data_IF_641339392092
#
_entry.id   IF_641339392092
#
_cell.length_a   1.000
_cell.length_b   1.000
_cell.length_c   1.000
_cell.angle_alpha   90.00
_cell.angle_beta   90.00
_cell.angle_gamma   90.00
#
_symmetry.space_group_name_H-M   'P 1'
#
loop_
_entity.id
_entity.type
_entity.pdbx_description
1 polymer ?
#
# COMPACT_ATOMS: atom_id res chain seq x y z
N UNK A 1 -4.17 53.75 23.99
CA UNK A 1 -3.20 53.11 23.23
C UNK A 1 -1.87 52.79 23.88
N UNK A 2 -2.09 51.37 23.95
CA UNK A 2 -0.45 50.97 24.35
C UNK A 2 0.53 50.94 23.35
N UNK A 3 1.64 51.73 23.75
CA UNK A 3 2.91 51.74 22.88
C UNK A 3 3.34 50.28 23.17
N UNK A 4 3.38 49.65 21.76
CA UNK A 4 4.08 48.32 21.48
C UNK A 4 5.11 48.02 20.91
N UNK A 5 5.83 48.14 22.39
CA UNK A 5 7.50 47.67 22.42
C UNK A 5 7.69 46.52 21.95
N UNK A 6 8.34 46.27 21.12
CA UNK A 6 9.32 45.24 20.51
C UNK A 6 10.46 44.53 20.09
N UNK A 7 11.18 44.41 21.18
CA UNK A 7 12.41 44.37 21.59
C UNK A 7 13.28 43.17 20.09
N UNK A 8 13.77 44.61 19.21
CA UNK A 8 14.11 44.18 17.84
C UNK A 8 15.49 43.77 17.81
N UNK A 9 16.49 43.49 19.11
CA UNK A 9 17.77 43.17 18.94
C UNK A 9 18.09 41.71 19.68
N UNK A 10 17.03 40.83 20.53
CA UNK A 10 17.41 39.90 20.63
C UNK A 10 17.16 38.85 20.23
N UNK A 11 17.79 37.73 19.78
CA UNK A 11 17.54 36.30 19.43
C UNK A 11 17.24 36.42 17.73
N UNK A 12 17.59 34.75 17.48
CA UNK A 12 17.89 34.61 16.68
C UNK A 12 18.22 35.06 15.51
N UNK A 13 18.62 35.19 13.64
CA UNK A 13 18.29 35.11 12.43
C UNK A 13 17.35 35.55 11.54
N UNK A 14 16.29 35.86 12.45
CA UNK A 14 14.59 35.98 11.98
C UNK A 14 14.53 37.08 11.36
N UNK A 15 14.23 37.14 10.33
CA UNK A 15 13.30 38.62 9.77
C UNK A 15 12.95 39.89 10.64
N UNK A 16 13.05 40.88 10.46
CA UNK A 16 12.08 42.13 11.25
C UNK A 16 10.90 42.02 11.31
N UNK A 17 10.23 41.92 10.16
CA UNK A 17 9.04 41.32 9.55
C UNK A 17 8.26 40.36 10.37
N UNK A 18 8.81 39.24 10.78
CA UNK A 18 8.66 38.02 10.96
C UNK A 18 8.47 38.30 12.89
N UNK A 19 9.67 38.60 13.43
CA UNK A 19 10.10 39.32 14.58
C UNK A 19 8.54 40.11 15.34
N UNK A 20 7.98 41.54 14.26
CA UNK A 20 6.83 42.35 14.54
C UNK A 20 5.48 41.16 14.29
N UNK A 21 5.71 41.02 13.20
CA UNK A 21 3.99 39.63 13.26
C UNK A 21 3.82 38.49 14.57
N UNK A 22 4.90 37.87 14.89
CA UNK A 22 4.72 36.91 15.73
C UNK A 22 4.67 38.38 17.36
N UNK A 23 5.31 39.03 17.57
CA UNK A 23 4.49 39.61 18.81
C UNK A 23 3.21 40.11 18.90
N UNK A 24 2.72 40.50 17.74
CA UNK A 24 1.39 41.42 17.35
C UNK A 24 0.60 39.88 17.58
N UNK A 25 1.05 38.82 16.95
CA UNK A 25 0.05 37.77 16.93
C UNK A 25 0.24 37.23 18.33
N UNK A 26 0.97 36.92 19.18
CA UNK A 26 1.19 36.40 20.88
C UNK A 26 0.47 37.48 21.75
N UNK A 27 0.46 38.89 21.48
CA UNK A 27 -0.53 39.86 21.97
C UNK A 27 -1.59 39.89 22.00
N UNK A 28 -2.44 39.28 20.62
CA UNK A 28 -3.80 38.80 20.20
C UNK A 28 -4.09 37.50 21.00
N UNK A 29 -2.80 36.85 20.96
CA UNK A 29 -3.80 35.32 21.65
C UNK A 29 -3.38 35.61 22.95
N UNK A 30 -2.70 36.04 23.62
CA UNK A 30 -2.86 36.42 25.09
C UNK A 30 -3.97 37.34 25.44
N UNK A 31 -4.73 38.09 24.81
CA UNK A 31 -5.59 38.71 25.22
C UNK A 31 -5.24 40.10 26.04
N UNK A 32 -3.85 39.99 25.49
CA UNK A 32 -3.44 41.47 25.88
C UNK A 32 -4.25 43.00 24.67
N UNK A 33 -3.90 42.48 23.70
CA UNK A 33 -4.65 43.25 22.48
C UNK A 33 -6.37 42.77 22.38
N UNK A 34 -7.09 43.69 22.46
CA UNK A 34 -8.66 43.11 22.89
C UNK A 34 -9.20 43.23 21.80
N UNK A 35 -10.50 42.38 21.38
CA UNK A 35 -11.33 42.26 20.03
C UNK A 35 -11.63 43.77 19.81
N UNK A 36 -11.48 43.56 18.51
CA UNK A 36 -12.02 45.11 17.85
C UNK A 36 -11.03 46.42 18.39
N UNK A 37 -9.88 45.88 19.01
CA UNK A 37 -8.95 46.96 18.96
C UNK A 37 -8.12 47.44 17.96
N UNK A 38 -8.29 49.08 17.78
CA UNK A 38 -7.43 49.49 16.57
C UNK A 38 -6.19 49.44 16.43
N UNK A 39 -5.38 48.91 15.58
CA UNK A 39 -4.14 48.52 15.36
C UNK A 39 -3.39 49.74 15.23
N UNK A 40 -2.14 50.14 15.38
CA UNK A 40 -1.69 51.33 14.89
C UNK A 40 -1.49 51.25 13.39
N UNK A 41 -1.21 52.85 12.79
CA UNK A 41 -1.19 52.68 10.87
C UNK A 41 0.28 52.11 10.90
N UNK A 42 0.17 51.44 9.97
CA UNK A 42 1.78 51.01 9.21
C UNK A 42 2.71 51.99 8.75
N UNK A 43 2.41 52.86 9.15
CA UNK A 43 3.21 54.58 8.92
C UNK A 43 3.72 55.20 10.44
N UNK A 44 2.99 54.59 11.39
CA UNK A 44 3.00 54.94 12.79
C UNK A 44 3.64 53.70 13.72
N UNK A 45 3.61 52.34 13.33
CA UNK A 45 4.30 51.34 13.52
C UNK A 45 5.81 51.78 13.29
N UNK A 46 6.01 52.28 12.14
CA UNK A 46 7.58 51.97 12.21
C UNK A 46 7.78 52.73 11.96
N UNK A 47 7.61 54.29 12.34
CA UNK A 47 8.37 55.07 12.82
C UNK A 47 8.51 54.50 14.45
N UNK A 48 7.50 54.63 15.19
CA UNK A 48 8.08 53.66 16.56
C UNK A 48 9.00 53.01 16.56
N UNK A 49 9.13 51.82 15.94
CA UNK A 49 10.34 50.38 15.83
C UNK A 49 11.31 50.68 15.05
N UNK A 50 11.38 52.31 14.53
CA UNK A 50 12.33 52.82 13.31
C UNK A 50 12.47 51.56 12.51
N UNK A 51 11.68 51.41 11.75
CA UNK A 51 11.97 49.88 10.36
C UNK A 51 11.38 50.86 9.22
N UNK A 52 11.06 49.93 8.47
CA UNK A 52 10.80 50.26 7.03
C UNK A 52 9.38 50.42 7.12
N UNK A 53 8.78 51.06 6.48
CA UNK A 53 7.23 51.07 5.90
C UNK A 53 6.64 49.26 5.48
N UNK A 54 7.44 48.79 4.62
CA UNK A 54 7.20 47.67 4.03
C UNK A 54 7.84 46.74 5.14
N UNK A 55 8.41 46.45 5.88
CA UNK A 55 8.42 46.00 6.90
C UNK A 55 7.71 45.85 8.06
N UNK A 56 6.60 46.84 8.47
CA UNK A 56 5.37 46.57 8.65
C UNK A 56 4.38 46.00 8.07
N UNK A 57 4.30 46.86 6.59
CA UNK A 57 3.17 45.90 5.91
C UNK A 57 3.40 44.57 5.65
N UNK A 58 4.22 43.74 5.35
CA UNK A 58 4.74 42.25 5.62
C UNK A 58 3.89 41.89 6.71
N UNK A 59 4.00 42.39 7.61
CA UNK A 59 4.09 41.36 9.11
C UNK A 59 2.10 41.82 9.25
N UNK A 60 1.70 42.69 8.28
CA UNK A 60 0.32 43.33 8.53
C UNK A 60 -0.28 42.51 7.80
N UNK A 61 0.15 42.37 6.77
CA UNK A 61 -0.42 41.40 5.55
C UNK A 61 -0.07 39.94 6.03
N UNK A 62 0.64 39.37 6.74
CA UNK A 62 0.45 37.90 7.03
C UNK A 62 -0.36 37.85 8.36
N UNK A 63 -0.83 38.49 9.43
CA UNK A 63 -1.63 38.86 10.17
C UNK A 63 -2.68 38.61 9.84
N UNK A 64 -3.13 39.72 8.17
CA UNK A 64 -4.69 39.58 7.60
C UNK A 64 -4.70 38.26 7.06
N UNK A 65 -3.48 37.54 6.32
CA UNK A 65 -3.83 36.65 5.40
C UNK A 65 -4.23 35.58 6.48
N UNK A 66 -4.03 35.40 7.98
CA UNK A 66 -4.17 34.24 8.82
C UNK A 66 -5.68 34.92 9.62
N UNK A 67 -6.06 35.88 9.10
CA UNK A 67 -7.04 36.26 10.05
C UNK A 67 -7.09 36.80 11.48
N UNK A 68 -5.75 36.98 11.73
CA UNK A 68 -5.69 37.96 13.58
C UNK A 68 -6.49 39.50 13.47
N UNK A 69 -6.43 40.09 12.19
CA UNK A 69 -6.91 40.96 12.25
C UNK A 69 -7.67 41.01 10.41
N UNK A 70 -8.41 42.40 10.70
CA UNK A 70 -9.06 42.75 9.63
C UNK A 70 -8.67 44.57 9.46
N UNK A 71 -8.99 44.75 7.74
CA UNK A 71 -8.71 45.98 7.25
C UNK A 71 -10.24 46.59 7.24
N UNK A 72 -10.31 47.60 7.33
CA UNK A 72 -11.71 48.67 7.30
C UNK A 72 -10.84 50.03 6.11
N UNK A 73 -11.66 50.24 5.83
CA UNK A 73 -11.34 50.82 4.01
C UNK A 73 -11.63 52.47 4.69
N UNK A 74 -10.37 53.06 4.92
CA UNK A 74 -9.78 54.33 5.64
C UNK A 74 -10.25 54.69 7.24
N UNK A 75 -10.94 53.39 7.98
CA UNK A 75 -10.56 53.41 9.07
C UNK A 75 -9.31 52.66 9.61
N UNK A 76 -8.64 51.82 9.19
CA UNK A 76 -7.01 51.25 9.48
C UNK A 76 -7.44 49.29 9.99
N UNK A 77 -6.68 48.99 10.57
CA UNK A 77 -6.45 47.34 11.15
C UNK A 77 -7.49 47.36 12.75
N UNK A 78 -8.18 46.22 12.88
CA UNK A 78 -8.79 45.65 13.70
C UNK A 78 -8.48 44.29 14.39
N UNK A 79 -8.65 43.98 15.58
CA UNK A 79 -8.67 42.13 15.99
C UNK A 79 -9.84 42.20 15.67
N UNK A 80 -9.40 40.86 14.61
CA UNK A 80 -10.89 39.82 14.54
C UNK A 80 -11.40 39.18 15.91
N UNK A 81 -12.56 38.67 16.26
CA UNK A 81 -13.22 37.67 17.22
C UNK A 81 -12.00 36.11 16.96
N UNK A 82 -11.00 36.42 17.47
CA UNK A 82 -10.39 34.76 17.53
C UNK A 82 -11.06 33.70 19.02
N UNK A 83 -11.50 34.61 19.95
CA UNK A 83 -11.96 33.71 21.26
C UNK A 83 -12.86 32.11 20.75
N UNK A 84 -13.79 32.75 19.94
CA UNK A 84 -14.63 31.35 19.34
C UNK A 84 -13.55 30.30 18.38
N UNK A 85 -12.90 30.79 18.12
CA UNK A 85 -11.56 29.67 17.23
C UNK A 85 -10.57 28.99 18.26
N UNK A 86 -10.05 29.74 19.47
CA UNK A 86 -9.31 29.31 19.91
C UNK A 86 -9.65 28.47 21.38
N UNK A 87 -11.00 28.60 21.27
CA UNK A 87 -11.62 27.36 22.23
C UNK A 87 -11.17 25.74 21.98
N UNK A 88 -10.08 26.08 20.75
CA UNK A 88 -9.55 24.72 20.52
C UNK A 88 -8.39 24.35 20.96
N UNK A 89 -7.95 25.27 21.78
CA UNK A 89 -6.52 25.11 22.91
C UNK A 89 -6.72 24.23 23.90
N UNK A 90 -7.78 23.29 24.21
CA UNK A 90 -7.81 21.70 24.13
C UNK A 90 -6.88 21.02 23.64
N UNK A 91 -6.02 21.45 22.89
CA UNK A 91 -4.96 20.57 22.05
C UNK A 91 -3.69 19.78 23.02
N UNK A 92 -3.62 21.04 24.31
CA UNK A 92 -2.44 20.65 25.40
C UNK A 92 -3.11 19.65 26.49
N UNK A 93 -4.43 19.74 25.97
CA UNK A 93 -5.32 18.17 26.69
C UNK A 93 -5.15 16.81 26.44
N UNK A 94 -4.93 17.30 25.06
CA UNK A 94 -4.56 15.75 23.98
C UNK A 94 -3.16 15.61 24.04
N UNK A 95 -2.48 16.29 24.38
CA UNK A 95 -1.00 15.59 25.01
C UNK A 95 -1.12 15.20 26.21
N UNK A 96 -1.69 15.53 27.23
CA UNK A 96 -1.28 15.29 28.43
C UNK A 96 -2.23 14.23 28.73
N UNK A 97 -3.08 13.85 27.80
CA UNK A 97 -3.71 12.66 27.93
C UNK A 97 -3.27 11.33 27.43
N UNK A 98 -2.08 11.84 26.27
CA UNK A 98 -1.12 11.33 25.48
C UNK A 98 0.16 10.51 26.03
N UNK A 99 0.29 11.59 27.35
CA UNK A 99 1.23 11.51 28.00
C UNK A 99 0.56 10.74 29.47
N UNK A 100 -0.44 10.61 29.66
CA UNK A 100 -1.06 10.30 30.79
C UNK A 100 -1.36 8.74 31.08
N UNK A 101 -1.08 8.24 30.07
CA UNK A 101 -1.12 6.39 30.10
C UNK A 101 -2.38 6.28 29.94
N UNK A 102 -3.49 6.88 29.80
CA UNK A 102 -4.76 6.09 29.81
C UNK A 102 -5.16 5.46 28.92
N UNK A 103 -5.06 4.08 28.75
CA UNK A 103 -5.90 3.16 27.65
C UNK A 103 -6.64 3.62 26.57
N UNK A 104 -5.44 4.57 25.72
CA UNK A 104 -6.22 4.03 24.52
C UNK A 104 -5.30 3.24 23.85
N UNK A 105 -5.82 1.43 24.44
CA UNK A 105 -5.46 0.77 22.96
C UNK A 105 -6.06 0.47 21.85
N UNK A 106 -5.36 1.16 21.22
CA UNK A 106 -5.53 0.36 19.44
C UNK A 106 -6.45 -0.70 19.79
N UNK A 107 -7.42 -1.69 19.11
CA UNK A 107 -7.99 -2.83 19.33
C UNK A 107 -7.59 -3.10 18.13
N UNK A 108 -6.54 -3.02 17.55
CA UNK A 108 -5.89 -3.74 16.39
C UNK A 108 -4.59 -4.16 17.13
N UNK A 109 -3.84 -4.43 18.20
CA UNK A 109 -3.14 -4.80 18.58
C UNK A 109 -3.26 -6.55 18.15
N UNK A 110 -2.93 -6.82 17.06
CA UNK A 110 -2.60 -7.95 16.23
C UNK A 110 -1.18 -7.62 16.06
N UNK A 111 -0.44 -8.12 16.77
CA UNK A 111 0.99 -8.20 16.91
C UNK A 111 1.35 -8.88 15.45
N UNK A 112 1.64 -7.72 14.21
CA UNK A 112 2.34 -7.61 14.01
C UNK A 112 3.86 -6.82 14.44
N UNK A 113 4.44 -8.14 14.92
CA UNK A 113 5.79 -7.44 15.56
C UNK A 113 6.30 -7.35 14.28
N UNK A 114 6.54 -6.23 13.56
CA UNK A 114 7.62 -5.39 13.04
C UNK A 114 9.05 -5.36 13.53
N UNK A 115 9.73 -6.02 13.60
CA UNK A 115 10.79 -6.40 14.52
C UNK A 115 11.87 -5.01 14.12
N UNK A 116 11.69 -4.05 14.16
CA UNK A 116 12.42 -2.44 14.48
C UNK A 116 12.65 -2.15 15.86
N UNK A 117 14.29 -2.93 16.26
CA UNK A 117 15.00 -2.56 17.14
C UNK A 117 14.76 -2.58 18.11
N UNK A 118 15.52 -3.73 18.67
CA UNK A 118 16.38 -3.94 19.57
C UNK A 118 16.78 -4.71 20.11
N UNK A 119 17.74 -5.43 20.44
CA UNK A 119 18.43 -6.23 21.25
C UNK A 119 18.98 -7.64 20.37
N UNK A 120 20.40 -8.04 20.90
CA UNK A 120 21.06 -9.12 20.34
C UNK A 120 20.79 -10.82 20.44
N UNK A 121 19.15 -11.20 20.04
CA UNK A 121 19.03 -12.66 20.01
C UNK A 121 18.65 -12.73 18.64
N UNK A 122 19.05 -13.31 17.48
CA UNK A 122 18.95 -13.80 16.35
C UNK A 122 17.32 -14.73 16.81
N UNK A 123 17.17 -13.99 17.13
CA UNK A 123 15.03 -14.83 16.78
C UNK A 123 15.07 -15.50 15.59
N UNK A 124 14.80 -16.64 15.22
CA UNK A 124 14.38 -17.04 13.80
C UNK A 124 13.38 -16.84 13.24
N UNK A 125 13.11 -16.21 12.72
CA UNK A 125 12.22 -15.52 12.22
C UNK A 125 11.37 -16.60 10.86
N UNK A 126 9.93 -17.61 10.79
CA UNK A 126 9.82 -18.72 10.04
C UNK A 126 8.63 -17.63 9.35
N UNK A 127 8.13 -16.39 9.64
CA UNK A 127 6.88 -15.78 9.01
C UNK A 127 7.37 -16.19 7.22
N UNK A 128 6.01 -16.15 6.95
CA UNK A 128 6.10 -16.36 5.19
C UNK A 128 5.65 -15.34 4.50
N UNK A 129 5.59 -13.78 5.03
CA UNK A 129 5.81 -12.69 4.49
C UNK A 129 7.71 -12.27 4.31
N UNK A 130 8.67 -12.92 4.77
CA UNK A 130 10.04 -12.22 4.59
C UNK A 130 10.52 -13.06 3.08
N UNK A 131 11.26 -12.14 2.60
CA UNK A 131 12.05 -12.95 1.40
C UNK A 131 13.72 -12.95 1.35
N UNK A 132 14.31 -13.20 0.85
CA UNK A 132 16.10 -13.28 0.80
C UNK A 132 16.15 -12.10 0.66
N UNK A 133 16.66 -11.11 1.16
CA UNK A 133 16.81 -9.60 1.23
C UNK A 133 18.59 -9.71 0.88
N UNK A 134 19.25 -10.71 1.53
CA UNK A 134 20.90 -10.94 1.14
C UNK A 134 20.99 -10.82 -0.16
N UNK A 135 20.75 -11.55 -1.08
CA UNK A 135 20.41 -12.10 -2.76
C UNK A 135 19.83 -10.98 -3.37
N UNK A 136 19.04 -9.92 -3.33
CA UNK A 136 18.53 -8.67 -3.54
C UNK A 136 19.80 -8.25 -4.46
N UNK A 137 19.52 -7.96 -5.55
CA UNK A 137 20.20 -7.13 -6.72
C UNK A 137 20.83 -6.09 -6.12
N UNK A 138 21.51 -5.41 -5.29
CA UNK A 138 21.78 -3.92 -5.08
C UNK A 138 22.35 -3.33 -5.82
N UNK A 139 23.63 -3.82 -6.71
CA UNK A 139 24.48 -3.30 -7.63
C UNK A 139 23.44 -2.86 -8.78
N UNK A 140 22.69 -4.01 -9.49
CA UNK A 140 21.66 -3.85 -10.36
C UNK A 140 20.85 -2.42 -10.22
N UNK A 141 20.23 -2.91 -9.19
CA UNK A 141 19.16 -1.85 -8.50
C UNK A 141 19.28 -0.19 -8.40
N UNK A 142 21.05 -0.02 -7.90
CA UNK A 142 21.79 1.25 -7.50
C UNK A 142 21.95 1.86 -8.87
N UNK A 143 22.39 0.93 -10.25
CA UNK A 143 22.95 1.40 -11.26
C UNK A 143 22.07 2.44 -12.01
N UNK A 144 20.72 0.90 -12.21
CA UNK A 144 19.50 1.71 -12.59
C UNK A 144 18.75 2.92 -12.13
N UNK A 145 18.60 3.13 -10.80
CA UNK A 145 18.29 4.32 -10.12
C UNK A 145 19.12 5.50 -10.79
N UNK A 146 20.49 5.30 -10.66
CA UNK A 146 21.49 5.95 -10.89
C UNK A 146 21.19 6.99 -12.39
N UNK A 147 20.78 5.54 -13.33
CA UNK A 147 20.49 6.11 -14.80
C UNK A 147 19.41 6.69 -14.91
N UNK A 148 17.86 6.27 -14.38
CA UNK A 148 16.77 7.01 -14.47
C UNK A 148 16.96 8.56 -14.07
N UNK A 149 18.14 8.92 -12.85
CA UNK A 149 17.99 9.82 -12.27
C UNK A 149 19.35 10.88 -13.02
N UNK A 150 19.75 10.66 -14.26
CA UNK A 150 21.02 11.20 -15.05
C UNK A 150 20.54 11.68 -16.44
N UNK A 151 19.04 11.39 -16.61
CA UNK A 151 18.70 11.50 -17.82
C UNK A 151 18.03 12.97 -17.97
N UNK A 152 18.23 13.71 -16.80
CA UNK A 152 17.68 15.20 -16.59
C UNK A 152 16.01 15.33 -17.24
N UNK A 153 15.42 14.08 -17.34
CA UNK A 153 13.90 14.02 -17.50
C UNK A 153 12.91 14.82 -17.10
N UNK A 154 12.93 16.12 -17.66
CA UNK A 154 11.57 16.33 -16.89
C UNK A 154 10.64 15.58 -16.79
N UNK A 155 10.12 15.12 -17.44
CA UNK A 155 9.15 13.83 -17.48
C UNK A 155 8.91 13.07 -16.14
N UNK A 156 10.02 12.55 -15.34
CA UNK A 156 10.10 11.65 -14.18
C UNK A 156 9.45 12.67 -13.61
N UNK A 157 9.27 13.70 -13.05
CA UNK A 157 8.92 14.23 -12.13
C UNK A 157 7.27 14.81 -12.26
N UNK A 158 6.53 14.65 -12.89
CA UNK A 158 5.51 15.01 -13.34
C UNK A 158 4.37 13.70 -13.18
N UNK A 159 3.04 14.40 -12.58
CA UNK A 159 2.51 13.15 -12.53
C UNK A 159 2.20 12.15 -13.66
N UNK A 160 2.08 10.90 -13.33
CA UNK A 160 2.05 9.56 -14.11
C UNK A 160 0.27 9.61 -14.56
N UNK A 161 0.41 9.18 -15.59
CA UNK A 161 -1.02 8.33 -15.86
C UNK A 161 -1.59 7.44 -14.56
N UNK A 162 -2.63 7.17 -14.43
CA UNK A 162 -3.44 6.85 -12.97
C UNK A 162 -3.23 5.09 -13.00
N UNK A 163 -3.13 5.23 -14.29
CA UNK A 163 -3.12 3.29 -14.71
C UNK A 163 -1.69 3.00 -14.36
N UNK A 164 -0.68 3.49 -14.42
CA UNK A 164 0.71 3.77 -14.02
C UNK A 164 1.33 3.82 -15.44
N UNK A 165 2.86 4.01 -15.63
CA UNK A 165 3.37 4.02 -16.72
C UNK A 165 3.35 3.51 -18.18
N UNK A 166 3.16 3.79 -19.16
CA UNK A 166 2.82 2.74 -20.22
C UNK A 166 3.29 1.66 -20.41
N UNK A 167 4.52 2.31 -20.46
CA UNK A 167 5.86 1.26 -21.09
C UNK A 167 6.09 0.50 -19.56
N UNK A 168 5.93 0.34 -18.60
CA UNK A 168 6.28 -0.93 -17.89
C UNK A 168 5.02 -1.47 -18.11
N UNK A 169 3.74 -0.62 -18.10
CA UNK A 169 2.93 -1.86 -18.22
C UNK A 169 3.06 -2.60 -19.48
N UNK A 170 3.51 -2.31 -20.50
CA UNK A 170 3.78 -3.26 -22.04
C UNK A 170 5.13 -4.19 -21.73
N UNK A 171 5.91 -3.74 -20.44
CA UNK A 171 6.97 -5.03 -19.92
C UNK A 171 6.51 -5.68 -19.27
N UNK A 172 5.34 -5.38 -18.28
CA UNK A 172 4.48 -6.31 -17.64
C UNK A 172 3.96 -7.85 -18.56
N UNK A 173 2.72 -6.85 -19.43
CA UNK A 173 2.34 -7.25 -20.46
C UNK A 173 3.07 -8.69 -20.96
N UNK A 174 4.16 -8.11 -21.36
CA UNK A 174 5.34 -8.96 -22.07
C UNK A 174 5.97 -10.38 -21.67
N UNK A 175 6.10 -10.09 -20.13
CA UNK A 175 6.24 -10.81 -18.91
C UNK A 175 5.32 -11.84 -18.61
N UNK A 176 4.12 -11.45 -18.86
CA UNK A 176 3.23 -12.35 -18.30
C UNK A 176 2.43 -13.34 -19.35
N UNK A 177 2.79 -12.78 -20.53
CA UNK A 177 2.30 -13.28 -21.56
C UNK A 177 3.19 -14.35 -21.83
N UNK A 178 4.99 -13.91 -21.29
CA UNK A 178 6.04 -15.30 -21.88
C UNK A 178 5.64 -16.35 -20.66
N UNK A 179 5.90 -16.14 -19.30
CA UNK A 179 5.72 -16.32 -17.77
C UNK A 179 4.84 -17.16 -17.56
N UNK A 180 3.31 -16.83 -17.85
CA UNK A 180 1.73 -17.09 -17.46
C UNK A 180 0.96 -17.37 -18.11
N UNK A 181 1.64 -17.24 -19.68
CA UNK A 181 0.66 -17.62 -20.73
C UNK A 181 -0.83 -15.85 -20.72
N UNK A 182 -0.98 -15.52 -19.80
CA UNK A 182 -1.98 -14.39 -19.25
C UNK A 182 -2.06 -13.65 -20.85
N UNK A 183 -3.11 -14.07 -21.21
CA UNK A 183 -3.67 -13.06 -22.66
C UNK A 183 -4.17 -11.69 -22.55
N UNK A 184 -3.18 -10.74 -22.40
CA UNK A 184 -3.24 -9.11 -22.27
C UNK A 184 -2.44 -8.03 -22.46
N UNK A 185 -3.46 -7.03 -23.03
CA UNK A 185 -2.87 -5.99 -23.80
C UNK A 185 -2.23 -4.55 -22.62
N UNK A 186 -1.47 -3.36 -22.43
CA UNK A 186 -1.28 -3.14 -21.87
C UNK A 186 -2.18 -2.15 -21.46
N UNK A 187 -3.26 -1.82 -22.06
CA UNK A 187 -3.98 -0.55 -21.18
C UNK A 187 -5.17 -1.68 -20.50
N UNK A 188 -5.44 -3.02 -20.38
CA UNK A 188 -5.82 -3.82 -19.37
C UNK A 188 -4.98 -3.81 -18.18
N UNK A 189 -4.14 -2.92 -18.78
CA UNK A 189 -2.66 -3.09 -16.96
C UNK A 189 -3.16 -2.18 -16.08
N UNK A 190 -3.23 -2.08 -15.05
CA UNK A 190 -3.55 -0.85 -13.86
C UNK A 190 -2.14 -1.32 -12.81
N UNK A 191 -1.37 -0.34 -12.38
CA UNK A 191 -0.05 -0.64 -11.24
C UNK A 191 -0.60 -0.33 -10.30
N UNK A 192 -0.57 -0.90 -9.48
CA UNK A 192 -1.00 -0.10 -7.80
C UNK A 192 0.02 -0.19 -6.56
N UNK A 193 -0.14 0.45 -5.83
CA UNK A 193 0.89 0.21 -4.24
C UNK A 193 0.94 -1.13 -3.57
N UNK A 194 0.55 -2.60 -3.65
CA UNK A 194 0.29 -3.85 -3.65
C UNK A 194 -1.15 -4.28 -3.48
N UNK A 195 -1.71 -5.26 -3.57
CA UNK A 195 -2.52 -6.15 -3.79
C UNK A 195 -3.63 -5.36 -3.39
N UNK A 196 -3.18 -4.81 -2.13
CA UNK A 196 -4.70 -4.09 -1.17
C UNK A 196 -5.55 -3.32 -1.25
N UNK A 197 -4.28 -2.52 -2.28
CA UNK A 197 -4.63 -0.82 -3.03
C UNK A 197 -6.27 -1.02 -4.04
N UNK A 198 -5.41 -2.12 -5.24
CA UNK A 198 -6.17 -2.49 -5.82
C UNK A 198 -7.34 -3.21 -6.59
N UNK A 199 -7.46 -4.20 -4.80
CA UNK A 199 -8.79 -4.74 -4.25
C UNK A 199 -9.55 -3.79 -4.16
N UNK A 200 -9.18 -2.63 -3.64
CA UNK A 200 -10.23 -1.59 -2.84
C UNK A 200 -10.73 -0.63 -4.35
N UNK A 201 -9.70 -0.79 -5.22
CA UNK A 201 -10.05 0.27 -6.44
C UNK A 201 -10.73 -0.90 -7.68
N UNK A 202 -10.83 -1.93 -7.69
CA UNK A 202 -11.67 -2.99 -8.10
C UNK A 202 -12.98 -3.01 -7.53
N UNK A 203 -13.27 -2.46 -6.32
CA UNK A 203 -14.47 -2.70 -5.40
C UNK A 203 -15.40 -1.55 -5.73
N UNK A 204 -14.45 -0.33 -6.33
CA UNK A 204 -14.90 0.64 -6.84
C UNK A 204 -15.46 0.24 -8.03
N UNK A 205 -14.98 -0.49 -9.37
CA UNK A 205 -15.41 -1.17 -10.33
C UNK A 205 -16.17 -1.92 -10.03
N UNK A 206 -16.38 -2.72 -9.60
CA UNK A 206 -17.60 -3.90 -9.26
C UNK A 206 -18.70 -3.52 -8.63
N UNK A 207 -18.77 -2.49 -8.27
CA UNK A 207 -19.53 -1.79 -7.33
C UNK A 207 -19.76 -2.36 -6.04
N UNK A 208 -21.05 -1.79 -5.54
CA UNK A 208 -21.46 -2.21 -3.63
C UNK A 208 -22.02 -3.80 -3.88
N UNK A 209 -22.17 -4.47 -2.46
CA UNK A 209 -23.09 -5.18 -1.74
C UNK A 209 -22.67 -6.39 -2.86
N UNK A 210 -21.19 -6.97 -2.59
CA UNK A 210 -21.01 -8.54 -3.71
C UNK A 210 -21.16 -9.20 -2.47
N UNK A 211 -21.06 -10.39 -2.95
CA UNK A 211 -20.83 -11.80 -2.25
C UNK A 211 -19.25 -12.32 -2.71
N UNK A 212 -18.25 -12.53 -1.98
CA UNK A 212 -17.01 -12.93 -2.22
C UNK A 212 -16.85 -14.40 -1.70
N UNK A 213 -16.51 -15.41 -2.72
CA UNK A 213 -16.45 -16.60 -1.91
C UNK A 213 -14.49 -17.14 -1.80
N UNK A 214 -14.36 -17.57 -0.80
CA UNK A 214 -12.76 -17.86 -0.83
C UNK A 214 -12.40 -18.95 0.49
N UNK A 215 -11.42 -19.37 -0.39
CA UNK A 215 -11.40 -20.74 0.22
C UNK A 215 -11.09 -20.95 2.03
N UNK A 216 -11.24 -22.00 2.45
CA UNK A 216 -10.74 -22.44 3.61
C UNK A 216 -9.92 -23.33 4.06
N UNK A 217 -8.41 -23.00 4.68
CA UNK A 217 -8.49 -21.94 5.08
C UNK A 217 -7.85 -20.95 3.71
N UNK A 218 -8.18 -19.67 4.29
CA UNK A 218 -7.59 -18.65 3.34
C UNK A 218 -6.74 -17.70 3.24
N UNK A 219 -6.62 -16.22 2.30
CA UNK A 219 -5.06 -15.51 2.69
C UNK A 219 -6.35 -14.70 3.26
N UNK A 220 -5.83 -14.50 4.95
CA UNK A 220 -6.11 -13.40 5.66
C UNK A 220 -6.82 -11.78 5.33
N UNK A 221 -5.73 -11.17 4.76
CA UNK A 221 -5.09 -9.46 4.29
C UNK A 221 -6.59 -9.84 3.44
N UNK A 222 -6.35 -10.28 2.11
CA UNK A 222 -7.68 -10.35 0.70
C UNK A 222 -8.97 -10.52 1.67
N UNK A 223 -9.26 -11.44 2.62
CA UNK A 223 -10.22 -11.44 3.08
C UNK A 223 -11.07 -10.43 3.98
N UNK A 224 -9.88 -9.43 4.67
CA UNK A 224 -10.23 -8.55 5.31
C UNK A 224 -10.66 -7.59 4.76
N UNK A 225 -9.60 -7.18 3.17
CA UNK A 225 -9.76 -6.46 2.84
C UNK A 225 -11.03 -6.26 2.02
N UNK A 226 -11.37 -7.34 1.40
CA UNK A 226 -12.89 -7.31 1.03
C UNK A 226 -14.01 -7.07 1.99
N UNK A 227 -14.04 -7.86 3.40
CA UNK A 227 -14.61 -7.71 4.56
C UNK A 227 -14.83 -6.03 4.96
N UNK A 228 -13.72 -5.72 4.79
CA UNK A 228 -14.00 -4.03 5.39
C UNK A 228 -14.58 -2.93 4.48
N UNK A 229 -14.59 -3.33 3.10
CA UNK A 229 -15.29 -2.73 1.58
C UNK A 229 -16.26 -2.69 2.09
N UNK A 230 -17.17 -3.89 2.60
CA UNK A 230 -18.44 -4.20 2.79
C UNK A 230 -18.65 -5.57 2.00
N UNK A 231 -18.45 -6.01 1.67
CA UNK A 231 -18.50 -7.17 0.69
C UNK A 231 -18.89 -8.38 1.67
N UNK A 232 -19.89 -9.42 1.48
CA UNK A 232 -20.20 -10.59 2.08
C UNK A 232 -19.20 -11.75 2.18
N UNK A 233 -18.04 -11.72 2.57
CA UNK A 233 -17.25 -12.35 2.52
C UNK A 233 -17.78 -14.55 3.32
N UNK A 234 -17.69 -15.22 2.08
CA UNK A 234 -18.43 -16.17 2.94
C UNK A 234 -16.63 -17.51 2.12
N UNK A 235 -16.13 -17.90 3.62
CA UNK A 235 -15.28 -19.51 3.33
C UNK A 235 -16.16 -20.52 2.51
N UNK A 236 -15.42 -21.61 2.17
CA UNK A 236 -15.70 -22.58 1.71
C UNK A 236 -14.67 -23.83 1.84
N UNK A 237 -14.82 -24.43 2.62
CA UNK A 237 -13.98 -25.90 2.63
C UNK A 237 -12.56 -26.37 1.30
N UNK A 238 -11.52 -26.20 1.85
CA UNK A 238 -10.84 -26.51 0.87
C UNK A 238 -10.25 -27.61 0.51
N UNK A 239 -10.42 -28.21 0.01
CA UNK A 239 -9.78 -29.66 -0.45
C UNK A 239 -8.39 -29.72 -1.49
N UNK A 240 -8.04 -30.82 -1.43
CA UNK A 240 -7.04 -31.09 -2.47
C UNK A 240 -7.38 -30.32 -3.81
N UNK A 241 -6.90 -29.41 -3.74
CA UNK A 241 -6.85 -29.29 -5.53
C UNK A 241 -8.07 -27.71 -5.29
N UNK A 242 -8.62 -27.01 -3.91
CA UNK A 242 -9.23 -25.77 -3.78
C UNK A 242 -10.72 -25.83 -3.41
N UNK A 243 -11.14 -24.93 -3.58
CA UNK A 243 -12.71 -25.12 -3.36
C UNK A 243 -13.66 -25.76 -4.55
N UNK A 244 -14.13 -27.11 -4.15
CA UNK A 244 -15.49 -27.54 -4.82
C UNK A 244 -16.78 -27.13 -5.28
N UNK A 245 -16.74 -27.54 -6.68
CA UNK A 245 -17.66 -26.55 -7.32
C UNK A 245 -19.02 -26.46 -6.78
N UNK A 246 -19.57 -27.98 -6.13
CA UNK A 246 -20.89 -28.45 -5.83
C UNK A 246 -20.89 -27.47 -4.50
N UNK A 247 -20.10 -26.88 -3.70
CA UNK A 247 -20.08 -26.00 -3.00
C UNK A 247 -20.12 -24.42 -3.25
N UNK A 248 -19.31 -24.21 -4.35
CA UNK A 248 -19.66 -22.98 -5.18
C UNK A 248 -20.96 -22.69 -5.41
N UNK A 249 -21.55 -23.87 -6.39
CA UNK A 249 -22.74 -23.70 -6.96
C UNK A 249 -24.00 -23.29 -5.80
N UNK A 250 -23.67 -23.77 -4.36
CA UNK A 250 -25.25 -23.63 -3.58
C UNK A 250 -24.99 -22.38 -3.19
N UNK A 251 -23.83 -21.27 -2.70
CA UNK A 251 -23.96 -20.40 -2.51
C UNK A 251 -24.32 -19.07 -3.53
N UNK A 252 -25.12 -18.38 -3.40
CA UNK A 252 -25.13 -17.16 -4.61
C UNK A 252 -24.22 -16.31 -4.32
N UNK A 253 -23.22 -16.65 -5.23
CA UNK A 253 -21.87 -15.70 -5.38
C UNK A 253 -21.58 -14.57 -6.40
N UNK A 254 -21.25 -13.47 -6.73
CA UNK A 254 -20.93 -12.73 -7.26
C UNK A 254 -19.47 -12.80 -7.84
N UNK A 255 -18.49 -13.31 -6.90
CA UNK A 255 -17.00 -13.54 -7.00
C UNK A 255 -16.43 -14.70 -6.05
N UNK A 256 -15.23 -15.08 -7.03
CA UNK A 256 -14.78 -15.88 -6.65
C UNK A 256 -13.42 -15.71 -6.28
N UNK A 257 -12.55 -15.63 -5.26
CA UNK A 257 -10.98 -15.04 -4.83
C UNK A 257 -10.27 -16.36 -5.42
N UNK A 258 -8.96 -16.76 -5.95
CA UNK A 258 -8.46 -17.99 -5.72
C UNK A 258 -7.19 -18.01 -5.96
N UNK A 259 -6.33 -18.86 -5.93
CA UNK A 259 -4.93 -18.61 -6.10
C UNK A 259 -4.62 -20.26 -6.50
N UNK A 260 -4.81 -20.41 -8.22
CA UNK A 260 -4.70 -21.95 -9.09
C UNK A 260 -3.42 -22.07 -9.30
N UNK A 261 -2.61 -21.52 -9.08
CA UNK A 261 -0.96 -21.98 -9.33
C UNK A 261 -0.54 -22.03 -7.76
N UNK A 262 -0.57 -21.70 -6.77
CA UNK A 262 -0.15 -21.98 -5.10
C UNK A 262 -1.16 -21.45 -4.41
N UNK A 263 -2.21 -21.94 -3.84
CA UNK A 263 -2.99 -21.82 -3.12
C UNK A 263 -2.28 -21.42 -1.34
N UNK A 264 -2.79 -20.41 -1.04
CA UNK A 264 -2.08 -19.96 0.36
C UNK A 264 -3.09 -20.38 1.77
N UNK A 265 -3.12 -21.34 2.51
CA UNK A 265 -1.47 -21.65 2.90
C UNK A 265 -1.44 -23.01 2.16
N UNK A 266 -2.26 -23.76 2.00
CA UNK A 266 -1.90 -25.18 1.63
C UNK A 266 -1.23 -25.62 0.83
N UNK A 267 -0.86 -24.81 -0.04
CA UNK A 267 0.27 -25.22 -1.26
C UNK A 267 -0.18 -25.99 -2.24
N UNK A 268 -1.48 -26.15 -2.34
CA UNK A 268 -1.89 -26.82 -3.35
C UNK A 268 -1.77 -26.67 -4.44
N UNK A 269 -1.46 -26.84 -5.89
CA UNK A 269 -2.20 -26.63 -7.39
C UNK A 269 -3.33 -26.67 -8.06
N UNK A 270 -4.70 -25.74 -8.32
CA UNK A 270 -5.35 -26.19 -8.56
C UNK A 270 -5.50 -27.17 -9.72
N UNK A 271 -6.51 -28.52 -9.98
CA UNK A 271 -6.39 -29.13 -11.61
C UNK A 271 -6.79 -28.15 -12.04
N UNK A 272 -6.52 -28.65 -13.72
CA UNK A 272 -7.19 -28.16 -14.71
C UNK A 272 -8.99 -28.24 -15.03
N UNK A 273 -9.23 -29.64 -14.97
CA UNK A 273 -11.11 -30.06 -14.64
C UNK A 273 -11.39 -28.88 -13.92
N UNK A 274 -10.92 -28.51 -12.29
CA UNK A 274 -11.84 -27.53 -11.24
C UNK A 274 -11.23 -26.08 -11.97
N UNK A 275 -10.46 -25.73 -12.38
CA UNK A 275 -10.12 -24.55 -13.58
C UNK A 275 -11.26 -24.22 -14.68
N UNK A 276 -11.53 -25.30 -15.12
CA UNK A 276 -12.44 -25.48 -16.04
C UNK A 276 -14.14 -25.40 -15.42
N UNK A 277 -14.11 -25.73 -14.36
CA UNK A 277 -15.62 -25.84 -14.03
C UNK A 277 -15.91 -24.38 -13.22
N UNK A 278 -15.04 -23.87 -12.65
CA UNK A 278 -15.06 -22.41 -11.89
C UNK A 278 -15.28 -21.32 -13.29
N UNK A 279 -14.44 -21.14 -14.13
CA UNK A 279 -14.75 -20.49 -15.86
C UNK A 279 -16.33 -21.26 -16.14
N UNK A 280 -16.66 -21.87 -16.37
CA UNK A 280 -18.40 -22.30 -16.45
C UNK A 280 -18.92 -21.77 -15.57
N UNK A 281 -18.81 -22.20 -14.11
CA UNK A 281 -19.98 -21.46 -13.38
C UNK A 281 -19.31 -19.76 -13.59
N UNK A 282 -18.29 -19.19 -13.73
CA UNK A 282 -18.30 -17.59 -14.05
C UNK A 282 -19.23 -17.19 -15.05
N UNK A 283 -19.37 -18.14 -16.34
CA UNK A 283 -19.70 -17.74 -17.37
C UNK A 283 -21.84 -17.92 -17.63
N UNK A 284 -21.66 -18.66 -16.43
CA UNK A 284 -23.14 -18.84 -16.28
C UNK A 284 -24.61 -17.35 -15.81
N UNK A 285 -23.55 -16.27 -15.43
CA UNK A 285 -24.40 -15.48 -14.96
C UNK A 285 -23.84 -14.20 -14.95
N UNK A 286 -24.10 -13.13 -16.01
CA UNK A 286 -23.64 -11.58 -16.16
C UNK A 286 -22.89 -11.35 -14.52
N UNK A 287 -22.04 -10.54 -14.47
CA UNK A 287 -21.40 -10.12 -13.25
C UNK A 287 -21.03 -10.72 -12.14
N UNK A 288 -20.80 -12.36 -13.23
CA UNK A 288 -19.84 -13.02 -11.98
C UNK A 288 -18.51 -13.06 -12.42
N UNK A 289 -17.48 -13.12 -11.86
CA UNK A 289 -15.78 -13.21 -11.76
C UNK A 289 -15.09 -13.97 -10.99
N UNK A 290 -14.03 -13.99 -11.49
CA UNK A 290 -13.27 -14.67 -10.69
C UNK A 290 -11.37 -13.87 -10.43
N UNK A 291 -11.40 -13.43 -9.34
CA UNK A 291 -9.73 -12.95 -9.01
C UNK A 291 -9.02 -14.10 -8.68
N UNK A 292 -8.11 -14.08 -9.58
CA UNK A 292 -7.12 -14.71 -9.33
C UNK A 292 -5.49 -14.11 -8.83
N UNK A 293 -5.65 -14.60 -7.77
CA UNK A 293 -4.22 -13.93 -7.37
C UNK A 293 -2.77 -14.50 -7.64
N UNK A 294 -2.03 -14.17 -7.89
CA UNK A 294 -1.09 -14.80 -8.48
C UNK A 294 0.51 -14.38 -7.72
N UNK A 295 0.34 -14.99 -6.75
CA UNK A 295 1.92 -14.24 -5.69
C UNK A 295 3.02 -14.84 -5.70
N UNK A 296 3.51 -16.00 -6.04
CA UNK A 296 4.65 -16.37 -5.71
C UNK A 296 5.02 -17.65 -7.07
N UNK A 297 4.03 -17.40 -7.58
CA UNK A 297 4.26 -18.68 -8.99
C UNK A 297 5.69 -18.88 -9.99
N UNK A 298 6.36 -17.66 -9.17
CA UNK A 298 7.62 -17.88 -9.88
C UNK A 298 8.47 -18.78 -9.63
N UNK A 299 8.09 -19.43 -8.55
CA UNK A 299 8.76 -20.19 -7.61
C UNK A 299 8.32 -21.74 -7.15
N UNK A 300 8.45 -21.94 -8.96
CA UNK A 300 8.16 -24.01 -8.88
C UNK A 300 9.59 -24.68 -9.29
N UNK A 301 9.73 -25.63 -8.37
CA UNK A 301 10.80 -26.56 -8.09
C UNK A 301 10.51 -27.66 -9.36
N UNK A 302 9.48 -27.94 -9.67
CA UNK A 302 9.18 -29.71 -10.36
C UNK A 302 8.53 -28.83 -11.51
N UNK A 303 8.77 -29.46 -12.68
CA UNK A 303 7.98 -29.55 -13.76
C UNK A 303 8.16 -27.79 -14.31
N UNK A 304 7.42 -27.65 -15.44
CA UNK A 304 7.06 -26.51 -15.91
C UNK A 304 6.53 -25.55 -15.40
N UNK A 305 6.46 -24.55 -15.47
CA UNK A 305 5.08 -23.46 -14.99
C UNK A 305 3.71 -23.88 -15.16
N UNK A 306 3.04 -23.64 -14.47
CA UNK A 306 1.58 -23.81 -14.68
C UNK A 306 0.93 -22.86 -15.51
N UNK A 307 0.39 -22.38 -16.78
CA UNK A 307 -0.54 -21.66 -17.00
C UNK A 307 -1.25 -20.76 -16.02
N UNK A 308 -1.75 -19.70 -15.99
CA UNK A 308 -2.67 -19.01 -15.42
C UNK A 308 -3.95 -19.42 -15.53
N UNK A 309 -4.99 -19.40 -14.52
CA UNK A 309 -6.67 -19.68 -14.85
C UNK A 309 -6.44 -18.46 -16.51
N UNK A 310 -6.26 -17.35 -16.28
CA UNK A 310 -6.67 -16.45 -16.94
C UNK A 310 -6.14 -16.63 -18.40
N UNK A 311 -5.38 -17.15 -18.63
CA UNK A 311 -4.81 -18.10 -20.35
C UNK A 311 -5.90 -19.20 -20.69
N UNK A 312 -6.60 -19.57 -19.92
CA UNK A 312 -7.74 -20.02 -20.48
C UNK A 312 -8.92 -19.63 -20.25
N UNK A 313 -9.16 -18.87 -20.27
CA UNK A 313 -10.62 -17.68 -19.96
C UNK A 313 -10.43 -16.85 -21.36
N UNK A 314 -11.71 -17.03 -22.05
CA UNK A 314 -12.54 -17.03 -23.47
C UNK A 314 -13.35 -16.03 -23.48
N UNK A 315 -14.51 -16.01 -22.22
CA UNK A 315 -15.40 -15.38 -21.87
C UNK A 315 -15.52 -13.87 -20.75
N UNK A 316 -13.87 -13.25 -20.45
CA UNK A 316 -13.47 -12.50 -19.73
C UNK A 316 -13.91 -12.23 -18.34
N UNK A 317 -13.92 -13.27 -17.77
CA UNK A 317 -14.10 -13.70 -16.68
C UNK A 317 -13.15 -13.23 -15.26
N UNK A 318 -11.89 -13.58 -15.85
CA UNK A 318 -10.85 -13.84 -14.64
C UNK A 318 -10.78 -12.08 -14.99
N UNK A 319 -10.52 -11.85 -13.62
CA UNK A 319 -9.51 -10.56 -12.53
C UNK A 319 -8.17 -10.84 -12.27
N UNK A 320 -7.01 -10.82 -13.27
CA UNK A 320 -5.78 -11.53 -12.50
C UNK A 320 -4.96 -10.42 -11.94
N UNK A 321 -4.27 -10.65 -10.38
CA UNK A 321 -3.60 -9.68 -9.55
C UNK A 321 -2.44 -10.21 -9.37
N UNK A 322 -1.51 -9.40 -9.83
CA UNK A 322 0.29 -9.96 -9.46
C UNK A 322 0.79 -8.76 -8.73
N UNK A 323 1.76 -9.71 -8.38
CA UNK A 323 3.02 -8.76 -7.19
C UNK A 323 4.51 -8.94 -7.47
N UNK A 324 4.84 -7.58 -7.59
CA UNK A 324 6.30 -7.82 -7.20
C UNK A 324 7.14 -8.21 -6.00
N UNK A 325 6.08 -7.77 -4.92
CA UNK A 325 6.52 -8.43 -3.47
C UNK A 325 7.42 -9.24 -3.07
N UNK A 326 7.07 -10.65 -4.02
CA UNK A 326 7.82 -11.98 -3.70
C UNK A 326 9.06 -12.21 -4.28
N UNK A 327 8.73 -11.50 -5.97
CA UNK A 327 9.92 -11.91 -6.80
C UNK A 327 11.28 -11.19 -6.92
N UNK A 328 10.88 -9.65 -6.28
CA UNK A 328 11.56 -8.69 -6.03
C UNK A 328 12.44 -8.01 -4.72
N UNK A 329 11.04 -7.59 -3.80
CA UNK A 329 10.74 -6.89 -2.86
C UNK A 329 9.47 -6.87 -2.33
N UNK A 330 8.92 -7.11 -0.90
CA UNK A 330 8.15 -6.78 -0.42
C UNK A 330 7.59 -4.83 -0.26
N UNK A 331 9.14 -4.22 0.20
CA UNK A 331 9.18 -3.01 0.18
C UNK A 331 8.88 -1.83 -1.39
N UNK A 332 9.21 -2.98 -2.07
CA UNK A 332 8.43 -1.71 -3.26
C UNK A 332 7.28 -1.53 -3.68
N UNK A 333 6.41 -2.64 -3.01
CA UNK A 333 4.91 -2.15 -2.69
C UNK A 333 4.36 -2.08 -4.16
N UNK A 334 4.66 -2.39 -5.44
CA UNK A 334 4.04 -2.57 -6.73
C UNK A 334 3.75 -4.31 -6.86
N UNK A 335 2.35 -3.74 -7.12
CA UNK A 335 1.70 -4.56 -7.90
C UNK A 335 0.66 -4.78 -9.04
N UNK A 336 0.38 -5.29 -9.60
CA UNK A 336 -0.74 -5.12 -10.91
C UNK A 336 -1.85 -5.43 -10.90
N UNK A 337 -2.83 -5.13 -11.67
CA UNK A 337 -3.95 -5.52 -11.73
C UNK A 337 -4.69 -5.96 -13.43
N UNK A 338 -5.27 -6.72 -14.03
CA UNK A 338 -5.36 -7.05 -15.60
C UNK A 338 -6.58 -7.67 -15.61
N UNK A 339 -7.48 -6.20 -15.61
CA UNK A 339 -8.80 -6.39 -15.95
C UNK A 339 -9.42 -6.26 -17.77
N UNK A 340 -10.12 -7.28 -17.39
CA UNK A 340 -11.20 -7.89 -18.60
C UNK A 340 -11.88 -6.47 -19.55
N UNK A 341 -11.77 -6.19 -20.61
CA UNK A 341 -11.80 -5.18 -21.50
C UNK A 341 -13.62 -4.40 -21.16
N UNK A 342 -14.38 -5.00 -20.87
CA UNK A 342 -15.35 -4.39 -20.27
C UNK A 342 -15.69 -3.80 -18.79
N UNK A 343 -14.80 -4.58 -18.20
CA UNK A 343 -14.45 -3.90 -16.34
C UNK A 343 -13.47 -2.82 -16.57
N UNK A 344 -12.35 -2.53 -17.76
CA UNK A 344 -11.89 -1.64 -18.10
C UNK A 344 -11.96 -0.26 -18.13
N UNK A 345 -13.26 -0.69 -19.10
CA UNK A 345 -14.48 0.76 -19.82
C UNK A 345 -14.91 1.00 -18.21
N UNK A 346 -15.28 0.37 -17.48
CA UNK A 346 -16.03 0.71 -15.97
C UNK A 346 -14.80 1.42 -15.49
N UNK A 347 -13.77 0.89 -15.19
CA UNK A 347 -12.39 1.96 -14.64
C UNK A 347 -12.17 3.31 -15.45
N UNK A 348 -11.91 3.34 -16.55
CA UNK A 348 -12.04 4.33 -17.46
C UNK A 348 -13.29 5.41 -16.96
N UNK A 349 -14.31 4.93 -16.52
CA UNK A 349 -15.33 5.94 -16.73
C UNK A 349 -15.86 6.53 -15.10
N UNK A 350 -15.29 6.00 -14.12
CA UNK A 350 -15.38 6.02 -12.69
C UNK A 350 -14.46 6.28 -11.63
N UNK A 351 -12.71 5.91 -12.41
CA UNK A 351 -11.73 5.64 -11.00
C UNK A 351 -10.98 6.29 -12.22
N UNK A 352 -10.56 6.57 -13.37
CA UNK A 352 -9.85 7.18 -14.20
C UNK A 352 -9.27 8.59 -13.04
N UNK A 353 -9.70 9.50 -12.68
CA UNK A 353 -9.60 10.54 -11.72
C UNK A 353 -8.33 10.08 -10.34
N UNK A 354 -8.05 8.90 -10.43
CA UNK A 354 -7.39 8.73 -9.13
C UNK A 354 -5.73 8.94 -9.66
N UNK A 355 -5.27 9.46 -8.75
CA UNK A 355 -3.46 9.46 -9.29
C UNK A 355 -2.92 8.10 -9.16
N UNK A 356 -1.78 7.72 -9.85
CA UNK A 356 -0.68 6.67 -9.29
C UNK A 356 -0.32 6.81 -8.23
N UNK A 357 -0.58 5.39 -7.56
CA UNK A 357 -0.04 5.47 -6.45
C UNK A 357 1.42 4.81 -6.18
N UNK A 358 2.20 4.38 -7.08
CA UNK A 358 3.38 3.97 -7.56
C UNK A 358 4.37 5.21 -8.33
N UNK A 359 5.33 5.52 -7.30
CA UNK A 359 6.25 6.90 -7.99
C UNK A 359 6.62 6.24 -9.32
N UNK A 360 6.50 7.28 -10.21
CA UNK A 360 7.47 7.38 -11.63
C UNK A 360 8.42 6.60 -11.67
N UNK A 361 9.32 7.34 -10.59
CA UNK A 361 11.25 7.15 -10.93
C UNK A 361 10.69 5.34 -10.34
N UNK A 362 10.35 4.82 -9.29
CA UNK A 362 10.12 3.46 -9.15
C UNK A 362 9.45 2.92 -10.23
N UNK A 363 8.60 2.92 -10.76
CA UNK A 363 8.44 2.37 -12.63
C UNK A 363 9.06 2.23 -13.39
N UNK A 364 9.68 3.16 -13.53
CA UNK A 364 10.89 3.48 -14.37
C UNK A 364 11.90 2.45 -14.33
N UNK A 365 12.77 2.27 -12.48
CA UNK A 365 13.05 1.60 -12.69
C UNK A 365 13.24 0.09 -12.74
N UNK A 366 11.73 -0.32 -12.39
CA UNK A 366 10.85 -1.55 -12.25
C UNK A 366 11.11 -2.22 -14.13
N UNK A 367 10.63 -0.85 -15.12
CA UNK A 367 10.66 -1.05 -16.47
C UNK A 367 11.89 -1.15 -16.96
N UNK A 368 13.29 -0.76 -16.32
CA UNK A 368 14.21 -0.93 -16.88
C UNK A 368 15.11 -1.98 -16.48
N UNK A 369 14.58 -2.92 -15.28
CA UNK A 369 15.20 -3.76 -14.55
C UNK A 369 14.39 -5.10 -15.51
N UNK A 370 12.98 -5.22 -15.82
CA UNK A 370 12.14 -5.88 -16.73
C UNK A 370 12.35 -6.20 -18.31
N UNK A 371 13.12 -5.76 -18.49
CA UNK A 371 13.50 -5.06 -20.37
C UNK A 371 14.87 -5.37 -20.45
N UNK A 372 15.74 -5.03 -19.71
CA UNK A 372 17.08 -5.32 -19.05
C UNK A 372 17.62 -6.42 -18.76
N UNK A 373 16.49 -7.51 -18.96
CA UNK A 373 17.04 -9.18 -18.86
C UNK A 373 17.37 -9.32 -17.16
N UNK A 374 17.34 -8.38 -16.18
CA UNK A 374 17.88 -8.14 -15.45
C UNK A 374 16.84 -9.37 -14.42
N UNK A 375 15.84 -8.91 -14.37
CA UNK A 375 14.66 -9.22 -13.65
C UNK A 375 14.51 -10.71 -13.82
N UNK A 376 14.66 -11.66 -15.28
CA UNK A 376 14.90 -12.87 -15.73
C UNK A 376 16.07 -13.64 -14.99
N UNK A 377 17.02 -13.23 -15.07
CA UNK A 377 18.13 -13.36 -14.22
C UNK A 377 18.09 -13.66 -12.82
N UNK A 378 17.57 -12.55 -11.96
CA UNK A 378 17.29 -12.32 -10.99
C UNK A 378 16.49 -14.02 -9.92
N UNK A 379 15.19 -13.98 -11.38
CA UNK A 379 14.45 -15.19 -10.60
C UNK A 379 15.06 -16.53 -10.89
N UNK A 380 15.97 -16.42 -12.07
CA UNK A 380 16.33 -17.92 -12.17
C UNK A 380 17.33 -18.14 -10.75
N UNK A 381 18.60 -17.41 -10.32
CA UNK A 381 19.14 -17.12 -9.28
C UNK A 381 17.86 -17.58 -8.12
N UNK A 382 17.01 -16.99 -7.89
CA UNK A 382 16.32 -17.15 -6.29
C UNK A 382 15.48 -18.38 -6.66
N UNK A 383 15.50 -18.90 -7.38
CA UNK A 383 14.59 -20.23 -8.08
C UNK A 383 15.52 -20.93 -7.61
N UNK A 384 16.61 -21.49 -7.93
CA UNK A 384 17.97 -21.75 -7.47
C UNK A 384 18.09 -21.91 -5.93
N UNK A 385 18.33 -20.54 -5.42
CA UNK A 385 18.54 -20.62 -3.73
C UNK A 385 17.08 -20.98 -2.92
N UNK A 386 16.20 -20.60 -3.42
CA UNK A 386 15.15 -21.43 -2.57
C UNK A 386 14.65 -22.51 -3.29
N UNK A 387 15.26 -23.01 -3.63
CA UNK A 387 15.04 -24.82 -4.02
C UNK A 387 16.34 -25.26 -3.14
N UNK A 388 16.97 -24.79 -2.94
CA UNK A 388 18.31 -25.48 -2.47
C UNK A 388 17.77 -25.30 -0.77
N UNK A 389 17.38 -24.47 -0.29
CA UNK A 389 16.78 -24.00 1.00
C UNK A 389 15.60 -24.89 1.51
N UNK A 390 14.76 -24.74 0.17
CA UNK A 390 13.35 -25.95 0.26
C UNK A 390 14.18 -27.47 0.42
N UNK A 391 15.12 -27.78 -0.31
CA UNK A 391 14.84 -29.33 -0.81
C UNK A 391 16.21 -30.01 0.91
N UNK A 392 16.72 -28.86 1.80
CA UNK A 392 17.48 -28.62 2.67
C UNK A 392 15.85 -28.68 3.93
N UNK A 393 15.34 -28.30 3.77
CA UNK A 393 13.95 -28.04 4.92
C UNK A 393 13.38 -29.52 4.91
N UNK A 394 12.72 -29.22 3.88
CA UNK A 394 11.92 -30.61 3.51
C UNK A 394 12.62 -31.98 4.18
N UNK A 395 13.90 -32.29 3.34
CA UNK A 395 14.76 -33.18 3.71
C UNK A 395 14.74 -33.25 5.28
N UNK A 396 15.03 -32.20 6.07
CA UNK A 396 15.32 -32.70 7.52
C UNK A 396 14.34 -32.62 8.48
N UNK A 397 13.10 -31.91 8.02
CA UNK A 397 11.92 -32.42 8.23
C UNK A 397 11.32 -33.72 7.91
N UNK A 398 11.40 -34.14 7.37
CA UNK A 398 11.21 -35.99 6.77
C UNK A 398 11.91 -36.66 7.93
N UNK A 399 13.19 -36.54 8.34
CA UNK A 399 13.90 -37.57 9.34
C UNK A 399 13.12 -37.00 10.47
N UNK A 400 12.01 -36.37 11.08
CA UNK A 400 11.55 -35.85 12.10
C UNK A 400 10.43 -36.98 12.48
N UNK A 401 10.63 -37.71 13.65
CA UNK A 401 9.58 -38.83 14.23
C UNK A 401 7.84 -37.96 14.40
N UNK A 402 8.03 -36.73 14.47
CA UNK A 402 6.69 -35.98 15.27
C UNK A 402 6.37 -35.03 13.63
N UNK A 403 6.94 -35.30 12.69
CA UNK A 403 6.01 -34.91 11.73
C UNK A 403 5.28 -35.95 10.56
N UNK A 404 4.26 -35.96 10.35
CA UNK A 404 3.27 -36.80 9.57
C UNK A 404 3.21 -36.41 8.74
N UNK A 405 3.10 -35.15 7.62
CA UNK A 405 2.74 -34.88 6.48
C UNK A 405 3.49 -33.41 6.26
N UNK A 406 3.83 -33.34 4.90
CA UNK A 406 4.36 -32.33 4.45
C UNK A 406 3.55 -31.76 3.11
N UNK A 407 2.74 -30.34 2.99
CA UNK A 407 2.40 -29.86 1.76
C UNK A 407 2.65 -28.84 1.38
N UNK A 408 2.53 -28.38 0.09
CA UNK A 408 3.16 -27.54 -0.29
C UNK A 408 4.34 -27.61 -1.07
N UNK A 409 5.13 -28.89 -1.32
CA UNK A 409 6.56 -29.24 -1.47
C UNK A 409 6.78 -29.30 -3.02
N UNK A 410 6.04 -28.39 -4.05
CA UNK A 410 6.38 -28.27 -5.70
C UNK A 410 6.88 -26.84 -5.91
N UNK A 411 6.11 -25.97 -5.20
CA UNK A 411 6.10 -24.61 -5.54
C UNK A 411 6.25 -23.46 -4.48
N UNK A 412 6.91 -22.77 -4.61
CA UNK A 412 6.18 -21.22 -3.66
C UNK A 412 7.23 -21.07 -2.18
N UNK A 413 7.14 -20.28 -1.79
CA UNK A 413 8.28 -20.16 -0.68
C UNK A 413 7.97 -20.22 1.00
N UNK A 414 6.55 -21.23 0.96
CA UNK A 414 6.73 -21.56 1.95
C UNK A 414 5.77 -23.26 2.17
N UNK A 415 5.77 -23.43 3.18
CA UNK A 415 5.76 -25.54 3.26
C UNK A 415 4.96 -25.74 4.53
N UNK A 416 3.63 -26.37 4.14
CA UNK A 416 2.51 -26.63 5.76
C UNK A 416 3.03 -28.07 6.11
N UNK A 417 3.61 -27.92 7.56
CA UNK A 417 3.96 -29.17 8.20
C UNK A 417 2.79 -29.77 9.06
N UNK A 418 2.22 -31.08 8.95
CA UNK A 418 1.30 -31.34 9.89
C UNK A 418 2.30 -32.07 10.66
N UNK A 419 2.23 -31.77 12.82
CA UNK A 419 2.64 -32.20 13.45
C UNK A 419 1.99 -33.35 14.11
N UNK A 420 1.85 -33.84 15.33
CA UNK A 420 1.41 -35.17 15.95
C UNK A 420 1.11 -33.95 17.09
N UNK A 421 -0.54 -34.58 17.82
CA UNK A 421 -1.06 -33.44 18.57
C UNK A 421 -0.30 -33.66 20.12
N UNK A 422 0.40 -34.75 20.15
CA UNK A 422 1.07 -34.54 21.73
C UNK A 422 2.27 -33.58 21.84
N UNK A 423 3.17 -33.04 20.61
CA UNK A 423 4.15 -31.93 20.51
C UNK A 423 3.85 -30.64 19.78
N UNK A 424 2.41 -30.17 19.54
CA UNK A 424 1.64 -29.59 19.53
C UNK A 424 1.84 -28.50 21.31
N UNK A 425 1.66 -29.63 22.18
CA UNK A 425 1.67 -28.67 23.49
C UNK A 425 3.14 -28.20 23.99
N UNK A 426 3.91 -28.75 23.66
CA UNK A 426 5.94 -27.73 23.65
C UNK A 426 5.84 -26.60 22.96
N UNK A 427 5.04 -26.24 21.87
CA UNK A 427 4.73 -24.89 21.30
C UNK A 427 4.09 -23.98 22.35
N UNK A 428 3.14 -24.20 22.91
CA UNK A 428 2.30 -23.39 23.75
C UNK A 428 3.49 -22.54 25.16
N UNK A 429 4.42 -23.15 25.22
CA UNK A 429 5.10 -22.93 26.30
C UNK A 429 6.34 -22.05 26.06
N UNK A 430 6.24 -21.67 24.84
CA UNK A 430 7.69 -20.86 23.99
C UNK A 430 6.90 -19.38 23.69
N UNK A 431 6.05 -18.75 24.72
CA UNK A 431 4.80 -17.83 24.29
C UNK A 431 6.25 -16.78 25.38
#
# INVERSE_FOLDING_TARGET
>A
MNEIMIDLQGGAKAPLYEKIYEYIKNEIVDGKISKGEKLPSTRLLAKNLSVSRSTVELAYDQLLAEGYIEAEPYRGYFVCDIEALYQLEQRNHMQEKLQAGQDWQPGWKTEIKHGAGSSKQKEIDFSPYTIDTQNFPYNVWRKLHKNVLLDDREEILLSGDGQGDHELRMAIADYLHQARGVNCVAEQIIIGAGNEYLELLLAQVLGEKKTVLMDDPTYLQAYRTFSNIGYLVKNIPAEQGGMLIEAVRRENADILYVMPSHQFPLGTVMPLKQRLELLKWASEKEGRYLIEDDHDSEYRYKGKPIPSLQSIDHEEKVIYLGTFSKSIAPSLRISYMVLPLHLLKKYQESCSFYSTTVSKIQQEVLREFIRGVYFGRHLNKMRGIYKNKHDFLVGELKKKNWVQNIAGDNAGLHVLVQVRSEERRVGKECR
#
